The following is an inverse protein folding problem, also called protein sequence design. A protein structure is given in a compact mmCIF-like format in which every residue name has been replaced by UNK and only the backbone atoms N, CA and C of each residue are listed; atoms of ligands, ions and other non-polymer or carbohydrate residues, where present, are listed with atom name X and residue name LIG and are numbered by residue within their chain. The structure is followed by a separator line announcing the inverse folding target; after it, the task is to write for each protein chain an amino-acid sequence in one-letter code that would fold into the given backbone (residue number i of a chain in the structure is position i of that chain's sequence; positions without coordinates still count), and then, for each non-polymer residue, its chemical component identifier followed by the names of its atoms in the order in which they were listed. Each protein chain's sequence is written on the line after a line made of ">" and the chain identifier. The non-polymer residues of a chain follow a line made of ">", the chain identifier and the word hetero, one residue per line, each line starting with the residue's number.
data_IF_764077561341
#
_entry.id   IF_764077561341
#
_cell.length_a   1.000
_cell.length_b   1.000
_cell.length_c   1.000
_cell.angle_alpha   90.00
_cell.angle_beta   90.00
_cell.angle_gamma   90.00
#
_symmetry.space_group_name_H-M   'P 1'
#
loop_
_entity.id
_entity.type
_entity.pdbx_description
1 polymer ?
#
# COMPACT_ATOMS: atom_id res chain seq x y z
N UNK A 1 20.46 -26.15 7.03
CA UNK A 1 19.23 -27.19 6.79
C UNK A 1 18.60 -26.46 5.49
N UNK A 2 18.93 -27.25 4.83
CA UNK A 2 18.26 -26.83 3.52
C UNK A 2 16.32 -26.89 3.22
N UNK A 3 15.78 -25.63 2.82
CA UNK A 3 14.27 -26.08 3.37
C UNK A 3 13.59 -27.06 2.46
N UNK A 4 12.43 -27.55 3.25
CA UNK A 4 11.67 -28.72 2.98
C UNK A 4 11.00 -28.26 1.09
N UNK A 5 10.74 -27.17 0.99
CA UNK A 5 10.16 -26.66 -0.92
C UNK A 5 11.68 -26.47 -1.54
N UNK A 6 12.88 -26.55 -0.97
CA UNK A 6 14.04 -26.80 -1.63
C UNK A 6 14.42 -27.92 -1.92
N UNK A 7 14.29 -28.91 -1.25
CA UNK A 7 14.50 -30.61 -1.74
C UNK A 7 13.27 -31.19 -2.49
N UNK A 8 12.22 -30.41 -1.92
CA UNK A 8 10.88 -31.14 -3.17
C UNK A 8 11.74 -30.72 -4.24
N UNK A 9 11.99 -29.22 -5.00
CA UNK A 9 12.35 -29.02 -6.43
C UNK A 9 13.56 -29.79 -6.75
N UNK A 10 14.37 -29.94 -5.65
CA UNK A 10 15.72 -30.57 -6.16
C UNK A 10 15.44 -32.09 -7.01
N UNK A 11 14.20 -32.66 -5.96
CA UNK A 11 13.97 -33.99 -6.10
C UNK A 11 13.71 -34.54 -7.50
N UNK A 12 12.33 -33.42 -7.74
CA UNK A 12 11.45 -32.94 -9.17
C UNK A 12 12.67 -32.62 -10.30
N UNK A 13 13.47 -31.77 -10.15
CA UNK A 13 14.50 -31.41 -11.11
C UNK A 13 15.32 -32.52 -11.57
N UNK A 14 15.70 -32.89 -10.47
CA UNK A 14 16.83 -34.72 -10.57
C UNK A 14 15.70 -35.25 -11.53
N UNK A 15 14.55 -35.40 -11.79
CA UNK A 15 14.53 -36.44 -12.75
C UNK A 15 13.84 -35.93 -14.18
N UNK A 16 14.10 -34.45 -14.38
CA UNK A 16 14.49 -33.46 -15.67
C UNK A 16 16.15 -33.30 -15.76
N UNK A 17 16.80 -34.19 -14.96
CA UNK A 17 18.44 -33.96 -15.52
C UNK A 17 19.01 -32.96 -14.93
N UNK A 18 18.22 -32.17 -13.93
CA UNK A 18 18.93 -30.79 -13.63
C UNK A 18 19.14 -31.05 -11.95
N UNK A 19 21.07 -30.83 -11.91
CA UNK A 19 21.70 -31.15 -10.55
C UNK A 19 21.87 -29.17 -10.16
N UNK A 20 21.71 -29.55 -8.54
CA UNK A 20 22.51 -28.28 -8.19
C UNK A 20 23.82 -28.01 -8.48
N UNK A 21 24.61 -26.89 -8.71
CA UNK A 21 25.62 -26.56 -8.74
C UNK A 21 26.34 -24.84 -7.63
N UNK A 22 27.15 -25.15 -7.67
CA UNK A 22 28.08 -23.78 -6.70
C UNK A 22 29.00 -23.12 -7.81
N UNK A 23 28.33 -21.96 -8.18
CA UNK A 23 29.46 -21.04 -8.58
C UNK A 23 30.49 -21.26 -7.94
N UNK A 24 31.83 -20.18 -8.90
CA UNK A 24 32.96 -20.19 -8.09
C UNK A 24 32.76 -18.57 -7.45
N UNK A 25 31.49 -17.87 -7.24
CA UNK A 25 31.24 -16.69 -6.57
C UNK A 25 30.59 -17.87 -4.89
N UNK A 26 29.96 -18.89 -4.47
CA UNK A 26 29.26 -19.55 -3.77
C UNK A 26 28.30 -19.27 -4.10
N UNK A 27 27.59 -19.08 -5.23
CA UNK A 27 26.39 -18.81 -5.52
C UNK A 27 25.74 -20.13 -6.17
N UNK A 28 24.32 -20.44 -5.82
CA UNK A 28 23.58 -22.14 -5.99
C UNK A 28 22.80 -21.59 -7.50
N UNK A 29 23.19 -22.75 -8.50
CA UNK A 29 22.88 -22.40 -9.62
C UNK A 29 22.09 -24.00 -9.79
N UNK A 30 20.85 -23.73 -10.63
CA UNK A 30 20.07 -24.59 -11.38
C UNK A 30 20.21 -24.76 -12.38
N UNK A 31 20.28 -25.29 -13.28
CA UNK A 31 20.41 -25.71 -15.23
C UNK A 31 21.05 -24.20 -15.53
N UNK A 32 20.18 -23.41 -16.27
CA UNK A 32 20.97 -22.07 -16.60
C UNK A 32 20.69 -21.20 -15.48
N UNK A 33 19.70 -21.30 -14.40
CA UNK A 33 19.36 -20.41 -13.43
C UNK A 33 20.32 -20.24 -12.28
N UNK A 34 20.40 -18.72 -11.65
CA UNK A 34 20.85 -18.27 -10.90
C UNK A 34 20.22 -18.38 -9.86
N UNK A 35 20.48 -18.64 -8.76
CA UNK A 35 19.54 -18.26 -7.52
C UNK A 35 19.78 -17.63 -6.50
N UNK A 36 19.79 -15.86 -6.80
CA UNK A 36 20.54 -15.06 -5.54
C UNK A 36 20.55 -15.15 -4.67
N UNK A 37 21.68 -15.17 -3.62
CA UNK A 37 21.74 -15.74 -2.14
C UNK A 37 21.48 -13.90 -1.66
N UNK A 38 20.01 -13.94 -0.71
CA UNK A 38 19.80 -12.87 0.05
C UNK A 38 21.26 -11.95 1.13
N UNK A 39 21.92 -10.88 0.78
CA UNK A 39 23.01 -10.12 1.04
C UNK A 39 21.90 -9.67 2.74
N UNK A 40 23.08 -8.78 3.68
CA UNK A 40 22.29 -8.07 4.45
C UNK A 40 21.82 -6.97 4.34
N UNK A 41 22.05 -6.25 2.54
CA UNK A 41 21.80 -5.00 2.56
C UNK A 41 21.11 -5.29 1.13
N UNK A 42 20.45 -6.68 0.84
CA UNK A 42 19.13 -6.34 -0.30
C UNK A 42 18.55 -5.80 -0.34
N UNK A 43 18.38 -4.42 -1.22
CA UNK A 43 17.56 -3.65 -1.17
C UNK A 43 17.12 -2.88 -0.52
N UNK A 44 15.32 -2.65 -0.04
CA UNK A 44 15.18 -2.18 1.12
C UNK A 44 15.69 -3.26 2.73
N UNK A 45 16.00 -4.72 2.61
CA UNK A 45 16.71 -4.55 4.06
C UNK A 45 18.02 -4.39 4.55
N UNK A 46 17.80 -3.89 5.60
CA UNK A 46 19.13 -3.85 5.99
C UNK A 46 19.44 -4.54 7.34
N UNK A 47 20.51 -4.83 7.46
CA UNK A 47 21.13 -5.54 8.53
C UNK A 47 19.96 -7.00 8.89
N UNK A 48 19.83 -7.62 7.42
CA UNK A 48 18.80 -8.81 7.51
C UNK A 48 20.12 -9.86 8.02
N UNK A 49 19.34 -11.09 8.52
CA UNK A 49 19.83 -12.32 8.95
C UNK A 49 20.28 -13.21 7.72
N UNK A 50 21.61 -12.59 7.05
CA UNK A 50 22.19 -13.66 6.07
C UNK A 50 22.73 -14.60 6.34
N UNK A 51 22.71 -15.44 7.72
CA UNK A 51 23.37 -16.61 8.20
C UNK A 51 22.90 -17.95 6.61
N UNK A 52 24.12 -18.61 6.25
CA UNK A 52 23.27 -19.64 5.18
C UNK A 52 22.54 -19.45 4.07
N UNK A 53 22.63 -19.56 3.27
CA UNK A 53 22.14 -19.91 1.57
C UNK A 53 20.46 -19.57 2.30
N UNK A 54 19.94 -18.49 1.22
CA UNK A 54 18.83 -17.48 1.93
C UNK A 54 18.49 -17.09 0.44
N UNK A 55 17.27 -16.86 -0.09
CA UNK A 55 16.66 -15.99 -0.90
C UNK A 55 15.15 -15.57 -0.90
N UNK A 56 15.15 -14.16 -1.76
CA UNK A 56 13.59 -13.59 -1.52
C UNK A 56 12.77 -14.68 -1.65
N UNK A 57 11.50 -14.76 -1.20
CA UNK A 57 10.65 -15.58 -1.45
C UNK A 57 9.22 -14.74 -1.98
N UNK A 58 8.94 -14.36 -3.26
CA UNK A 58 7.87 -13.94 -4.53
C UNK A 58 6.32 -14.60 -3.85
N UNK A 59 5.60 -13.81 -2.92
CA UNK A 59 4.34 -14.29 -2.74
C UNK A 59 3.31 -14.37 -3.54
N UNK A 60 3.10 -14.89 -4.49
CA UNK A 60 2.47 -14.72 -6.21
C UNK A 60 1.34 -14.51 -5.93
N UNK A 61 0.70 -15.18 -4.89
CA UNK A 61 -0.83 -15.16 -4.55
C UNK A 61 -0.95 -15.07 -3.40
N UNK A 62 -2.36 -14.71 -2.82
CA UNK A 62 -2.41 -15.17 -1.32
C UNK A 62 -3.17 -16.47 -1.12
N UNK A 63 -3.86 -17.14 -2.12
CA UNK A 63 -4.56 -17.88 -1.86
C UNK A 63 -4.59 -19.09 -3.30
N UNK A 64 -4.31 -18.72 -4.23
CA UNK A 64 -4.35 -19.25 -5.58
C UNK A 64 -2.81 -19.42 -6.07
N UNK A 65 -2.05 -20.11 -5.04
CA UNK A 65 -0.56 -20.96 -5.73
C UNK A 65 -0.86 -21.70 -6.51
N UNK A 66 -1.63 -23.06 -6.26
CA UNK A 66 -1.84 -24.17 -6.89
C UNK A 66 -3.20 -24.52 -7.00
N UNK A 67 -3.96 -25.57 -7.73
CA UNK A 67 -5.39 -26.01 -7.22
C UNK A 67 -5.11 -26.39 -6.29
N UNK A 68 -6.12 -26.48 -5.16
CA UNK A 68 -6.67 -26.83 -3.70
C UNK A 68 -7.63 -27.59 -3.60
N UNK A 69 -7.67 -29.07 -3.22
CA UNK A 69 -8.54 -30.07 -3.22
C UNK A 69 -8.62 -30.43 -1.70
N UNK A 70 -9.66 -30.27 -1.31
CA UNK A 70 -9.92 -31.07 -0.14
C UNK A 70 -9.64 -32.35 0.29
N UNK A 71 -9.05 -33.20 1.27
CA UNK A 71 -9.04 -34.54 1.57
C UNK A 71 -10.48 -35.14 1.71
N UNK A 72 -11.69 -34.78 1.94
CA UNK A 72 -12.85 -35.24 1.73
C UNK A 72 -13.36 -35.21 0.19
N UNK A 73 -12.74 -34.18 -0.64
CA UNK A 73 -13.10 -35.07 -1.74
C UNK A 73 -11.99 -35.75 -2.66
N UNK A 74 -10.89 -36.24 -2.39
CA UNK A 74 -10.20 -36.85 -2.76
C UNK A 74 -10.79 -38.32 -2.39
N UNK A 75 -11.13 -38.05 -1.02
CA UNK A 75 -11.41 -39.21 -0.45
C UNK A 75 -13.12 -40.11 -1.20
N UNK A 76 -13.45 -39.26 -1.91
CA UNK A 76 -14.85 -39.32 -2.77
C UNK A 76 -14.94 -39.60 -3.59
N UNK A 77 -13.71 -39.56 -4.53
CA UNK A 77 -13.39 -39.68 -6.34
C UNK A 77 -14.14 -38.83 -6.65
N UNK A 78 -13.79 -37.39 -6.22
CA UNK A 78 -14.67 -36.27 -6.88
C UNK A 78 -13.64 -35.25 -7.60
N UNK A 79 -11.99 -35.52 -7.21
CA UNK A 79 -11.05 -34.83 -7.92
C UNK A 79 -10.66 -35.45 -8.99
N UNK A 80 -10.38 -34.60 -10.19
CA UNK A 80 -9.89 -35.14 -11.30
C UNK A 80 -8.46 -35.68 -11.47
N UNK A 81 -8.22 -36.88 -11.92
CA UNK A 81 -6.65 -37.52 -11.52
C UNK A 81 -5.61 -36.33 -12.54
N UNK A 82 -5.49 -35.81 -13.44
CA UNK A 82 -5.01 -34.56 -13.96
C UNK A 82 -4.71 -33.77 -13.01
N UNK A 83 -5.14 -33.49 -11.78
CA UNK A 83 -4.79 -32.82 -11.03
C UNK A 83 -3.73 -33.00 -10.30
N UNK A 84 -3.45 -34.25 -9.89
CA UNK A 84 -2.73 -35.23 -9.39
C UNK A 84 -1.57 -36.33 -9.81
N UNK A 85 -1.48 -36.53 -10.88
CA UNK A 85 -0.55 -36.79 -12.28
C UNK A 85 0.30 -35.67 -12.72
N UNK A 86 1.68 -36.26 -12.30
CA UNK A 86 2.95 -35.31 -12.57
C UNK A 86 3.13 -34.74 -12.18
N UNK A 87 2.60 -34.22 -10.94
CA UNK A 87 2.75 -33.00 -10.39
C UNK A 87 3.45 -33.23 -8.48
N UNK A 88 3.83 -32.32 -8.23
CA UNK A 88 4.51 -32.24 -6.29
C UNK A 88 2.89 -31.85 -6.20
N UNK A 89 2.69 -32.79 -5.41
CA UNK A 89 1.25 -32.42 -4.39
C UNK A 89 1.77 -32.32 -2.97
N UNK A 90 1.43 -31.25 -2.56
CA UNK A 90 1.75 -31.01 -0.83
C UNK A 90 0.28 -31.65 -0.28
N UNK A 91 0.36 -32.12 0.88
CA UNK A 91 -1.15 -32.25 2.10
C UNK A 91 -0.81 -31.31 3.48
N UNK A 92 -1.29 -30.90 3.57
CA UNK A 92 -1.14 -29.58 5.16
C UNK A 92 -2.80 -29.53 4.92
N UNK A 93 -2.56 -28.45 6.28
CA UNK A 93 -3.30 -28.14 6.52
C UNK A 93 -3.86 -26.48 6.31
N UNK A 94 -4.63 -26.00 6.39
CA UNK A 94 -5.36 -24.59 6.40
C UNK A 94 -5.80 -24.16 7.05
N UNK A 95 -6.56 -24.55 8.13
CA UNK A 95 -7.59 -24.10 9.25
C UNK A 95 -6.98 -23.49 10.10
N UNK A 96 -7.52 -22.37 11.25
CA UNK A 96 -6.33 -21.84 11.56
C UNK A 96 -6.24 -22.38 12.95
N UNK A 97 -7.08 -23.46 13.17
CA UNK A 97 -6.66 -24.23 14.65
C UNK A 97 -5.42 -25.20 14.47
N UNK A 98 -4.68 -25.13 13.31
CA UNK A 98 -3.69 -26.36 13.33
C UNK A 98 -2.40 -25.69 13.49
N UNK A 99 -2.20 -23.93 14.01
CA UNK A 99 -1.59 -23.35 14.18
C UNK A 99 0.27 -23.11 13.19
N UNK A 100 0.16 -23.95 12.30
CA UNK A 100 0.68 -23.84 11.40
C UNK A 100 0.41 -22.45 10.38
N UNK A 101 0.50 -21.20 10.40
CA UNK A 101 0.42 -20.04 9.71
C UNK A 101 1.56 -19.13 10.01
N UNK A 102 1.88 -18.26 8.95
CA UNK A 102 3.09 -17.22 8.72
C UNK A 102 2.12 -15.91 8.56
N UNK A 103 2.87 -15.10 9.22
CA UNK A 103 2.85 -13.69 8.23
C UNK A 103 3.23 -13.20 7.42
N UNK A 104 2.67 -13.53 6.21
CA UNK A 104 3.02 -12.32 4.87
C UNK A 104 2.69 -11.29 4.64
N UNK A 105 3.61 -10.81 3.35
CA UNK A 105 3.04 -9.11 3.04
C UNK A 105 0.97 -9.33 2.64
N UNK A 106 0.80 -10.38 2.62
CA UNK A 106 -0.97 -10.37 2.41
C UNK A 106 -1.32 -9.89 3.63
N UNK A 107 -1.03 -10.36 4.96
CA UNK A 107 -1.52 -10.00 6.33
C UNK A 107 -1.49 -8.83 6.20
N UNK A 108 -0.82 -7.76 6.23
CA UNK A 108 -1.16 -6.51 6.26
C UNK A 108 -2.14 -5.91 5.26
N UNK A 109 -2.77 -5.20 5.84
CA UNK A 109 -3.95 -4.54 5.74
C UNK A 109 -5.30 -5.49 5.48
N UNK A 110 -5.46 -6.56 5.41
CA UNK A 110 -6.54 -7.64 5.51
C UNK A 110 -7.59 -7.56 6.93
N UNK A 111 -8.75 -7.24 6.80
CA UNK A 111 -9.49 -7.49 7.97
C UNK A 111 -9.39 -8.29 9.26
N UNK A 112 -8.66 -9.33 8.92
CA UNK A 112 -8.36 -10.09 9.71
C UNK A 112 -7.40 -10.51 10.01
N UNK A 113 -6.63 -10.15 9.50
CA UNK A 113 -5.23 -10.18 9.81
C UNK A 113 -4.94 -11.56 9.07
N UNK A 114 -5.18 -11.94 7.71
CA UNK A 114 -5.07 -13.18 7.62
C UNK A 114 -3.57 -13.58 7.07
N UNK A 115 -3.18 -14.86 7.99
CA UNK A 115 -1.97 -15.54 7.90
C UNK A 115 -1.67 -16.73 6.64
N UNK A 116 -1.00 -17.14 6.30
CA UNK A 116 -1.06 -17.37 5.00
C UNK A 116 -0.47 -19.28 5.84
N UNK A 117 -1.67 -20.30 5.45
CA UNK A 117 -0.73 -21.60 6.20
C UNK A 117 0.38 -21.91 5.13
N UNK A 118 1.10 -23.00 6.49
CA UNK A 118 2.46 -23.40 6.11
C UNK A 118 2.43 -23.91 4.78
N UNK A 119 1.76 -24.88 4.60
CA UNK A 119 1.77 -25.83 3.63
C UNK A 119 2.05 -24.74 1.92
N UNK A 120 0.93 -23.73 2.47
CA UNK A 120 0.64 -22.86 0.93
C UNK A 120 2.39 -21.39 1.10
N UNK A 121 3.10 -21.68 1.85
CA UNK A 121 4.31 -20.98 2.01
C UNK A 121 5.16 -21.74 1.35
N UNK A 122 5.14 -23.37 1.55
CA UNK A 122 6.09 -24.15 0.50
C UNK A 122 5.78 -24.42 -0.41
N UNK A 123 4.62 -24.64 -1.01
CA UNK A 123 4.01 -23.74 -2.38
C UNK A 123 4.58 -22.84 -3.22
N UNK A 124 4.33 -22.04 -2.54
CA UNK A 124 5.26 -20.62 -3.36
C UNK A 124 6.28 -20.66 -3.20
N UNK A 125 7.31 -21.21 -2.54
CA UNK A 125 8.92 -21.62 -2.66
C UNK A 125 9.13 -22.43 -3.30
N UNK A 126 8.09 -23.66 -3.68
CA UNK A 126 8.59 -24.65 -4.98
C UNK A 126 8.04 -23.76 -6.06
N UNK A 127 6.65 -23.66 -6.22
CA UNK A 127 6.63 -23.00 -7.91
C UNK A 127 7.09 -21.79 -8.00
N UNK A 128 8.42 -21.13 -7.31
CA UNK A 128 9.11 -20.21 -7.30
C UNK A 128 10.22 -20.54 -8.02
N UNK A 129 11.03 -21.60 -7.41
CA UNK A 129 12.43 -22.57 -7.74
C UNK A 129 11.91 -23.09 -8.96
N UNK A 130 10.89 -24.17 -9.08
CA UNK A 130 10.01 -24.54 -10.59
C UNK A 130 10.01 -23.84 -11.83
N UNK A 131 9.21 -23.00 -11.43
CA UNK A 131 9.40 -21.30 -12.77
C UNK A 131 10.49 -20.66 -13.09
N UNK A 132 11.52 -20.33 -12.25
CA UNK A 132 12.34 -19.94 -12.15
C UNK A 132 13.37 -20.86 -12.90
N UNK A 133 13.68 -21.77 -12.94
CA UNK A 133 14.78 -22.86 -13.70
C UNK A 133 13.91 -23.75 -14.81
N UNK A 134 12.44 -23.72 -15.06
CA UNK A 134 11.62 -24.30 -16.18
C UNK A 134 11.11 -23.63 -16.95
N UNK A 135 10.84 -22.18 -16.25
CA UNK A 135 9.99 -21.65 -17.39
C UNK A 135 10.51 -20.05 -17.28
N UNK A 136 12.28 -20.19 -17.09
CA UNK A 136 13.23 -19.10 -16.61
C UNK A 136 12.27 -17.54 -16.44
N UNK A 137 11.48 -17.63 -15.63
CA UNK A 137 10.96 -16.76 -14.67
C UNK A 137 12.00 -15.69 -13.45
N UNK A 138 11.58 -14.73 -13.79
CA UNK A 138 12.50 -13.67 -13.24
C UNK A 138 12.38 -13.98 -11.58
N UNK A 139 13.82 -14.33 -10.82
CA UNK A 139 13.48 -13.90 -9.47
C UNK A 139 13.46 -12.33 -9.23
N UNK A 140 13.10 -12.42 -7.70
CA UNK A 140 13.09 -10.94 -6.81
C UNK A 140 14.53 -10.88 -6.99
N UNK A 141 15.44 -9.66 -7.74
CA UNK A 141 16.52 -8.63 -7.64
C UNK A 141 15.83 -7.90 -6.72
N UNK A 142 17.30 -6.80 -6.73
CA UNK A 142 18.02 -5.18 -5.96
C UNK A 142 18.82 -5.09 -6.55
N UNK A 143 18.85 -4.13 -6.88
CA UNK A 143 20.07 -2.83 -7.17
C UNK A 143 21.23 -3.26 -5.88
N UNK A 144 22.38 -2.68 -6.56
CA UNK A 144 23.39 -3.10 -5.97
C UNK A 144 23.34 -1.66 -5.15
N UNK A 145 24.20 -1.61 -3.92
CA UNK A 145 24.35 -0.22 -2.86
C UNK A 145 24.42 0.78 -3.35
N UNK A 146 25.61 0.96 -4.60
CA UNK A 146 26.26 1.88 -5.42
C UNK A 146 25.21 2.32 -6.60
N UNK A 147 24.29 1.43 -7.17
CA UNK A 147 23.16 2.00 -8.07
C UNK A 147 22.28 2.43 -7.62
N UNK A 148 21.80 2.53 -6.51
CA UNK A 148 20.77 2.80 -5.24
C UNK A 148 21.45 4.42 -5.14
N UNK A 149 22.52 4.25 -4.69
CA UNK A 149 23.11 5.35 -3.85
C UNK A 149 23.40 6.71 -5.38
N UNK A 150 23.27 6.52 -6.53
CA UNK A 150 23.51 6.94 -7.59
C UNK A 150 22.09 7.39 -8.48
N UNK A 151 21.70 6.38 -7.91
CA UNK A 151 19.83 6.65 -7.92
C UNK A 151 19.67 7.74 -7.60
N UNK A 152 19.67 8.10 -6.10
CA UNK A 152 19.10 8.81 -5.12
C UNK A 152 20.17 10.23 -5.25
N UNK A 153 21.17 10.32 -5.57
CA UNK A 153 22.00 11.33 -6.06
C UNK A 153 21.37 12.23 -7.13
N UNK A 154 21.09 11.17 -8.06
CA UNK A 154 20.65 11.77 -9.26
C UNK A 154 19.40 12.78 -9.27
N UNK A 155 18.01 11.48 -8.43
CA UNK A 155 16.65 12.40 -8.05
C UNK A 155 17.18 13.65 -6.70
N UNK A 156 17.86 13.56 -6.12
CA UNK A 156 18.18 14.92 -5.54
C UNK A 156 18.66 15.96 -5.82
N UNK A 157 19.42 15.56 -6.84
CA UNK A 157 20.11 16.59 -8.14
C UNK A 157 19.21 16.75 -8.84
N UNK A 158 18.32 16.48 -9.78
CA UNK A 158 16.93 16.88 -10.21
C UNK A 158 16.07 17.75 -9.51
N UNK A 159 15.59 17.11 -8.34
CA UNK A 159 14.90 17.73 -7.35
C UNK A 159 15.60 19.73 -7.16
N UNK A 160 17.41 19.18 -6.67
CA UNK A 160 17.71 20.82 -6.25
C UNK A 160 17.70 21.97 -7.18
N UNK A 161 17.85 20.89 -8.80
CA UNK A 161 17.52 21.62 -10.10
C UNK A 161 16.02 22.60 -10.40
N UNK A 162 14.95 21.72 -9.69
CA UNK A 162 14.01 21.58 -9.99
C UNK A 162 13.66 22.84 -8.97
N UNK A 163 13.87 22.92 -7.58
CA UNK A 163 13.84 24.08 -6.68
C UNK A 163 14.45 25.15 -6.75
N UNK A 164 15.87 24.77 -7.70
CA UNK A 164 16.41 26.03 -8.40
C UNK A 164 15.59 27.12 -9.50
N UNK A 165 15.03 26.05 -10.33
CA UNK A 165 14.25 26.63 -11.49
C UNK A 165 12.82 27.32 -10.90
N UNK A 166 12.49 26.67 -9.68
CA UNK A 166 11.29 27.23 -9.37
C UNK A 166 11.27 28.69 -8.33
N UNK A 167 13.22 28.26 -7.64
CA UNK A 167 13.47 29.22 -6.65
C UNK A 167 13.96 30.56 -7.54
N UNK A 168 13.40 30.61 -8.61
CA UNK A 168 13.69 32.02 -9.13
C UNK A 168 12.71 33.00 -8.65
N UNK A 169 12.92 33.77 -7.88
CA UNK A 169 11.83 34.75 -7.08
C UNK A 169 10.61 35.13 -7.46
N UNK A 170 9.85 34.92 -8.25
CA UNK A 170 8.55 34.51 -8.14
C UNK A 170 7.85 33.43 -8.64
N UNK A 171 8.10 32.30 -8.33
CA UNK A 171 7.42 30.93 -8.90
C UNK A 171 6.98 29.93 -8.04
N UNK A 172 7.68 30.72 -6.68
CA UNK A 172 7.66 29.30 -5.34
C UNK A 172 6.05 29.34 -4.81
N UNK A 173 4.94 30.25 -5.59
CA UNK A 173 3.73 30.40 -5.45
C UNK A 173 3.15 29.03 -5.60
N UNK A 174 3.84 28.51 -6.97
CA UNK A 174 3.27 27.29 -7.79
C UNK A 174 2.40 25.86 -7.08
N UNK A 175 2.48 25.52 -6.32
CA UNK A 175 1.73 24.40 -5.31
C UNK A 175 0.38 24.77 -5.32
N UNK A 176 0.88 26.41 -4.32
CA UNK A 176 -0.42 27.42 -3.72
C UNK A 176 -1.08 28.00 -4.28
N UNK A 177 -0.69 28.35 -5.43
CA UNK A 177 -1.09 29.72 -6.14
C UNK A 177 -1.45 29.36 -7.56
N UNK A 178 -1.26 27.88 -7.79
CA UNK A 178 -1.71 27.69 -9.05
C UNK A 178 -3.18 26.47 -8.65
N UNK A 179 -3.50 26.80 -7.41
CA UNK A 179 -4.93 26.58 -7.33
C UNK A 179 -5.73 28.01 -6.72
N UNK A 180 -6.99 28.10 -7.94
CA UNK A 180 -7.71 28.89 -8.38
C UNK A 180 -9.19 29.17 -6.87
N UNK A 181 -9.16 28.21 -6.07
CA UNK A 181 -9.28 27.63 -4.57
C UNK A 181 -8.73 26.84 -3.98
N UNK A 182 -8.34 27.76 -2.63
CA UNK A 182 -7.75 26.56 -1.17
C UNK A 182 -8.64 26.57 -0.51
N UNK A 183 -9.20 25.03 -0.20
CA UNK A 183 -10.20 24.99 0.70
C UNK A 183 -9.46 24.25 2.09
N UNK A 184 -9.30 24.71 3.18
CA UNK A 184 -8.09 23.83 4.88
C UNK A 184 -9.54 23.07 5.12
N UNK A 185 -9.42 21.96 6.08
CA UNK A 185 -10.31 21.18 6.47
C UNK A 185 -9.74 21.27 7.87
N UNK A 186 -10.30 21.87 9.04
CA UNK A 186 -10.00 21.90 10.21
C UNK A 186 -11.18 20.99 11.26
N UNK A 187 -10.89 20.90 12.69
CA UNK A 187 -11.66 19.34 13.15
C UNK A 187 -11.90 20.96 14.61
N UNK A 188 -12.55 20.65 14.96
CA UNK A 188 -12.70 22.19 16.61
C UNK A 188 -11.97 21.54 17.76
N UNK A 189 -10.84 21.41 17.88
CA UNK A 189 -9.89 20.87 18.94
C UNK A 189 -8.78 21.91 18.86
N UNK A 190 -8.31 22.01 20.28
CA UNK A 190 -7.44 23.20 20.67
C UNK A 190 -6.27 23.26 19.52
N UNK A 191 -5.64 21.65 19.44
CA UNK A 191 -4.24 21.44 18.63
C UNK A 191 -4.48 22.10 17.32
N UNK A 192 -5.47 21.66 16.19
CA UNK A 192 -6.11 22.02 14.98
C UNK A 192 -5.56 23.07 14.98
N UNK A 193 -6.42 24.16 15.75
CA UNK A 193 -6.33 25.69 15.24
C UNK A 193 -5.14 26.37 15.18
N UNK A 194 -3.75 25.63 16.23
CA UNK A 194 -2.68 26.57 16.03
C UNK A 194 -2.14 25.94 14.36
N UNK A 195 -2.14 24.72 14.50
CA UNK A 195 -1.73 24.60 13.00
C UNK A 195 -2.11 24.88 11.53
N UNK A 196 -3.80 25.31 11.70
CA UNK A 196 -4.53 26.13 10.65
C UNK A 196 -3.81 27.49 10.56
N UNK A 197 -3.62 27.90 11.38
CA UNK A 197 -3.42 29.94 12.07
C UNK A 197 -1.99 29.66 10.98
N UNK A 198 -1.11 28.74 11.48
CA UNK A 198 0.07 28.74 10.31
C UNK A 198 -0.16 28.85 8.64
N UNK A 199 -0.91 27.78 8.51
CA UNK A 199 -1.22 27.53 6.94
C UNK A 199 -2.11 28.44 6.56
N UNK A 200 -2.82 29.10 7.41
CA UNK A 200 -3.30 30.73 6.60
C UNK A 200 -2.53 31.19 6.86
N UNK A 201 -1.30 31.45 7.27
CA UNK A 201 -0.09 32.42 7.41
C UNK A 201 0.84 32.43 6.23
N UNK A 202 0.71 31.43 6.19
CA UNK A 202 1.67 31.24 5.03
C UNK A 202 1.09 31.00 3.69
N UNK A 203 -0.14 31.11 3.53
CA UNK A 203 -1.49 30.65 2.37
C UNK A 203 -1.91 32.65 1.83
N UNK A 204 -1.49 33.55 2.83
CA UNK A 204 -2.21 34.72 2.82
C UNK A 204 -0.24 35.35 2.05
N UNK A 205 0.71 35.03 2.72
CA UNK A 205 1.76 35.35 2.29
C UNK A 205 2.40 35.38 1.00
N UNK A 206 1.74 34.07 0.02
CA UNK A 206 1.68 33.80 -1.13
C UNK A 206 0.26 34.47 -1.97
N UNK A 207 -0.30 34.87 -1.43
CA UNK A 207 -1.36 35.43 -2.38
C UNK A 207 -2.31 34.84 -2.95
N UNK A 208 -2.74 33.92 -2.22
CA UNK A 208 -3.95 32.95 -2.73
C UNK A 208 -5.29 33.67 -2.64
N UNK A 209 -6.09 33.69 -3.76
CA UNK A 209 -6.87 35.23 -3.68
C UNK A 209 -8.09 34.42 -3.14
N UNK A 210 -8.55 33.05 -3.11
CA UNK A 210 -9.82 32.36 -2.67
C UNK A 210 -9.75 31.28 -1.66
N UNK A 211 -9.84 31.94 -0.29
CA UNK A 211 -8.97 30.83 0.53
C UNK A 211 -11.03 30.61 1.70
N UNK A 212 -11.37 29.08 1.66
CA UNK A 212 -12.58 29.07 2.29
C UNK A 212 -12.01 28.00 3.58
N UNK A 213 -12.33 27.91 4.54
CA UNK A 213 -12.32 26.79 5.90
C UNK A 213 -13.74 25.94 5.67
N UNK A 214 -13.53 24.28 5.95
CA UNK A 214 -14.26 23.72 6.27
C UNK A 214 -14.33 23.06 7.69
N UNK A 215 -15.23 22.87 8.85
CA UNK A 215 -15.16 22.59 9.82
C UNK A 215 -15.76 21.26 9.69
N UNK A 216 -14.62 19.84 10.17
CA UNK A 216 -14.95 18.64 10.05
C UNK A 216 -15.41 18.20 11.69
N UNK A 217 -16.27 17.21 11.96
CA UNK A 217 -16.42 16.63 12.87
C UNK A 217 -16.93 17.34 14.09
N UNK A 218 -17.70 18.61 14.03
CA UNK A 218 -18.48 19.20 14.59
C UNK A 218 -19.37 18.40 15.35
N UNK A 219 -19.69 18.26 17.04
CA UNK A 219 -20.64 17.65 17.47
C UNK A 219 -21.78 18.42 17.51
N UNK A 220 -23.28 17.49 17.41
CA UNK A 220 -24.43 17.78 16.97
C UNK A 220 -24.73 18.62 17.80
N UNK A 221 -24.22 18.36 19.13
CA UNK A 221 -24.45 19.36 20.55
C UNK A 221 -24.70 20.75 20.13
N UNK A 222 -23.10 21.45 19.27
CA UNK A 222 -23.07 22.73 19.34
C UNK A 222 -24.13 23.12 18.32
N UNK A 223 -24.11 24.43 18.83
CA UNK A 223 -24.52 25.30 18.21
C UNK A 223 -23.75 25.82 16.69
N UNK A 224 -24.18 25.15 15.30
CA UNK A 224 -23.26 25.35 14.05
C UNK A 224 -23.11 27.37 13.68
N UNK A 225 -23.89 27.87 14.12
CA UNK A 225 -23.81 29.13 13.57
C UNK A 225 -23.10 30.05 14.50
N UNK A 226 -23.26 29.85 15.76
CA UNK A 226 -22.06 30.32 16.97
C UNK A 226 -20.80 30.01 16.63
N UNK A 227 -20.42 28.41 15.86
CA UNK A 227 -19.24 27.83 15.71
C UNK A 227 -18.99 28.49 14.26
N UNK A 228 -19.23 28.79 13.59
CA UNK A 228 -19.03 29.57 11.94
C UNK A 228 -18.58 30.92 12.55
N UNK A 229 -19.42 31.61 13.38
CA UNK A 229 -19.20 32.74 13.71
C UNK A 229 -17.99 33.43 14.39
N UNK A 230 -17.52 32.26 15.40
CA UNK A 230 -16.20 32.30 16.16
C UNK A 230 -15.09 32.12 15.33
N UNK A 231 -14.99 31.34 14.63
CA UNK A 231 -14.07 30.53 13.60
C UNK A 231 -13.72 31.55 12.61
N UNK A 232 -14.97 32.29 11.92
CA UNK A 232 -14.77 33.01 11.03
C UNK A 232 -14.14 34.42 11.17
N UNK A 233 -14.60 34.76 12.74
CA UNK A 233 -14.00 35.93 13.68
C UNK A 233 -12.35 35.53 13.70
N UNK A 234 -12.18 34.88 14.27
CA UNK A 234 -10.87 34.17 14.78
C UNK A 234 -10.08 34.46 13.61
N UNK A 235 -10.25 33.36 12.18
CA UNK A 235 -9.39 33.35 11.34
C UNK A 235 -8.94 34.81 10.23
N UNK A 236 -10.66 35.25 10.01
CA UNK A 236 -11.04 36.34 8.86
C UNK A 236 -10.96 35.62 7.70
N UNK A 237 -11.40 34.26 7.48
CA UNK A 237 -11.65 33.91 6.48
C UNK A 237 -13.07 33.18 6.22
N UNK A 238 -13.80 32.90 4.93
CA UNK A 238 -15.56 32.16 5.34
C UNK A 238 -15.28 30.86 5.44
N UNK A 239 -16.08 30.12 6.05
CA UNK A 239 -16.46 28.69 6.07
C UNK A 239 -17.65 28.41 5.32
N UNK A 240 -16.74 27.54 3.80
CA UNK A 240 -17.95 26.80 2.90
C UNK A 240 -18.39 25.70 3.69
N UNK A 241 -18.10 24.98 4.60
CA UNK A 241 -19.26 24.48 5.27
C UNK A 241 -18.56 23.55 6.65
N UNK A 242 -19.74 23.23 7.54
CA UNK A 242 -20.16 22.65 9.03
C UNK A 242 -20.68 21.01 8.83
N UNK A 243 -19.70 20.35 9.12
CA UNK A 243 -19.56 18.50 9.15
C UNK A 243 -19.88 18.27 10.35
N UNK A 244 -20.98 17.54 10.76
CA UNK A 244 -21.13 17.11 12.32
C UNK A 244 -20.52 16.07 11.86
N UNK A 245 -20.29 15.25 13.36
CA UNK A 245 -19.80 14.40 13.93
C UNK A 245 -21.29 13.50 13.33
N UNK A 246 -21.67 12.05 12.57
CA UNK A 246 -22.63 11.66 12.15
C UNK A 246 -21.77 10.01 12.79
N UNK A 247 -23.02 9.15 13.30
CA UNK A 247 -23.01 7.79 13.35
C UNK A 247 -22.72 6.98 12.17
N UNK A 248 -23.86 7.34 11.07
CA UNK A 248 -24.03 6.51 10.29
C UNK A 248 -22.78 6.67 9.09
N UNK A 249 -22.00 7.77 9.46
CA UNK A 249 -21.10 7.59 8.42
C UNK A 249 -19.74 6.63 9.27
N UNK A 250 -19.67 6.24 9.98
CA UNK A 250 -19.01 5.00 11.19
C UNK A 250 -19.79 4.11 10.47
N UNK A 251 -20.37 3.71 10.07
CA UNK A 251 -20.94 2.50 10.22
C UNK A 251 -21.24 1.75 8.57
N UNK A 252 -21.27 2.90 7.81
CA UNK A 252 -21.00 2.69 6.49
C UNK A 252 -19.40 2.32 6.05
N UNK A 253 -18.67 2.71 7.22
CA UNK A 253 -17.08 2.89 6.82
C UNK A 253 -16.59 2.19 5.29
N UNK A 254 -16.49 1.68 4.99
CA UNK A 254 -15.76 1.20 3.78
C UNK A 254 -16.53 0.69 2.40
N UNK A 255 -17.79 0.15 3.32
CA UNK A 255 -18.75 -0.76 2.49
C UNK A 255 -19.46 0.31 1.28
N UNK A 256 -19.47 1.34 1.18
CA UNK A 256 -19.92 2.19 -0.48
C UNK A 256 -19.28 4.03 0.03
N UNK A 257 -20.34 4.55 -0.68
CA UNK A 257 -19.63 5.92 -1.01
C UNK A 257 -21.07 6.59 -0.26
N UNK A 258 -20.74 7.46 1.05
CA UNK A 258 -21.77 8.14 1.75
C UNK A 258 -22.85 8.72 0.89
N UNK A 259 -22.46 9.65 0.17
CA UNK A 259 -23.34 11.08 -0.54
C UNK A 259 -24.25 9.90 -1.84
N UNK A 260 -23.86 8.81 -2.07
CA UNK A 260 -24.54 8.52 -2.85
C UNK A 260 -25.46 7.19 -2.51
N UNK A 261 -25.64 7.16 -1.39
CA UNK A 261 -26.51 6.10 -0.45
C UNK A 261 -27.20 6.87 0.97
N UNK A 262 -27.04 8.02 1.34
CA UNK A 262 -27.73 9.11 2.24
C UNK A 262 -27.84 10.31 1.61
N UNK A 263 -28.34 9.99 0.54
CA UNK A 263 -28.74 11.29 -0.22
C UNK A 263 -29.43 12.68 0.36
N UNK A 264 -30.33 12.27 1.01
CA UNK A 264 -30.89 13.91 2.02
C UNK A 264 -30.66 13.67 3.44
N UNK A 265 -29.33 13.07 3.75
CA UNK A 265 -28.87 13.30 4.78
C UNK A 265 -27.99 14.51 5.51
N UNK A 266 -27.70 15.16 5.97
CA UNK A 266 -27.50 16.32 6.59
C UNK A 266 -25.60 16.71 6.16
N UNK A 267 -25.12 15.76 6.34
CA UNK A 267 -23.72 15.32 5.75
C UNK A 267 -23.59 15.59 4.69
N UNK A 268 -24.40 15.01 3.87
CA UNK A 268 -24.51 14.94 2.43
C UNK A 268 -24.67 16.61 1.89
N UNK A 269 -25.74 16.93 2.35
CA UNK A 269 -26.30 18.25 2.01
C UNK A 269 -25.05 19.39 2.14
N UNK A 270 -24.44 19.12 3.97
CA UNK A 270 -23.25 20.30 3.29
C UNK A 270 -21.82 19.41 2.17
N UNK A 271 -21.98 18.42 1.81
CA UNK A 271 -20.79 18.25 0.99
C UNK A 271 -21.28 18.57 -0.53
N UNK A 272 -22.73 18.63 -0.79
CA UNK A 272 -23.34 19.73 -1.85
C UNK A 272 -23.08 21.10 -1.57
N UNK A 273 -22.95 21.73 -0.35
CA UNK A 273 -23.04 23.52 -0.16
C UNK A 273 -21.56 23.80 -0.62
N UNK A 274 -20.25 23.50 0.09
CA UNK A 274 -19.61 23.07 -0.27
C UNK A 274 -18.54 23.04 -1.86
N UNK A 275 -19.53 22.14 -2.31
CA UNK A 275 -18.74 22.00 -4.04
C UNK A 275 -19.52 23.24 -4.65
N UNK A 276 -20.92 23.90 -4.47
CA UNK A 276 -21.11 24.83 -4.93
C UNK A 276 -20.98 26.25 -4.49
N UNK A 277 -20.35 26.45 -3.48
CA UNK A 277 -19.59 27.78 -2.88
C UNK A 277 -18.41 27.04 -3.60
N UNK A 278 -17.14 26.42 -3.61
CA UNK A 278 -16.18 26.28 -4.27
C UNK A 278 -16.19 26.72 -5.76
N UNK A 279 -17.08 25.90 -6.53
CA UNK A 279 -17.76 26.06 -8.09
C UNK A 279 -18.30 27.67 -8.38
N UNK A 280 -18.85 28.11 -7.23
CA UNK A 280 -19.19 30.01 -7.68
C UNK A 280 -18.08 30.88 -7.22
N UNK A 281 -16.80 30.42 -6.68
CA UNK A 281 -15.91 31.27 -6.36
C UNK A 281 -14.88 30.97 -7.45
N UNK A 282 -14.62 30.01 -8.13
CA UNK A 282 -14.32 29.34 -9.60
C UNK A 282 -14.55 30.22 -10.72
N UNK A 283 -15.21 30.40 -10.89
CA UNK A 283 -16.29 31.11 -11.53
C UNK A 283 -16.37 33.12 -11.74
N UNK A 284 -16.59 33.20 -11.03
CA UNK A 284 -15.85 34.93 -10.66
C UNK A 284 -14.66 35.44 -11.61
N UNK A 285 -13.58 34.47 -11.35
CA UNK A 285 -11.88 34.89 -11.71
C UNK A 285 -11.95 34.43 -13.46
N UNK A 286 -12.91 33.99 -14.15
CA UNK A 286 -12.69 33.97 -15.65
C UNK A 286 -13.28 34.86 -16.22
#
# INVERSE_FOLDING_TARGET
>A
MLSFGFQLALIYLAEEGIQPELTEADELKLGSTLLPRLQPTTGGYQNADASGYQIMLDYRSANRVAPQVSLTDVLADRVKPELIRDRIVLIGYTTPQAKDEFYTPYSAGATDSQKMPGVVVHAQSVSQILSAVLEDRPLLWSWSNAQEEIWIFGWALVGGVVDWYVRHPLKLGGAIAISDALVIILRPDRQDFQGTAVTLQVARKLNTSEMSLVVNKVSPSYDFKLVQEQIEQKFQVPISGIFPLTEDMVQLASDGIFCLEYIDHPYTREVYKVAEYVRGRMRDER
#
